data_IF_224823240804
#
_entry.id   IF_224823240804
#
_cell.length_a   1.000
_cell.length_b   1.000
_cell.length_c   1.000
_cell.angle_alpha   90.00
_cell.angle_beta   90.00
_cell.angle_gamma   90.00
#
_symmetry.space_group_name_H-M   'P 1'
#
loop_
_entity.id
_entity.type
_entity.pdbx_description
1 polymer ?
#
# COMPACT_ATOMS: atom_id res chain seq x y z
N UNK A 1 29.28 9.58 11.35
CA UNK A 1 27.75 10.20 10.75
C UNK A 1 28.01 10.31 9.49
N UNK A 2 26.87 9.29 8.94
CA UNK A 2 26.96 8.87 7.42
C UNK A 2 26.74 10.22 6.04
N UNK A 3 26.10 11.19 6.86
CA UNK A 3 25.33 11.78 5.95
C UNK A 3 25.42 13.60 6.87
N UNK A 4 26.17 13.87 7.64
CA UNK A 4 26.72 15.18 8.38
C UNK A 4 25.27 16.04 8.67
N UNK A 5 23.96 15.20 9.48
CA UNK A 5 22.75 15.85 9.44
C UNK A 5 22.85 15.89 11.47
N UNK A 6 22.16 16.70 11.92
CA UNK A 6 22.27 17.34 13.22
C UNK A 6 21.72 15.84 14.38
N UNK A 7 21.86 15.76 15.36
CA UNK A 7 21.40 14.34 15.93
C UNK A 7 20.30 14.85 16.49
N UNK A 8 19.50 13.70 16.17
CA UNK A 8 17.95 13.66 16.85
C UNK A 8 17.56 13.72 18.39
N UNK A 9 17.52 14.69 18.94
CA UNK A 9 17.80 14.66 20.92
C UNK A 9 16.39 14.15 21.19
N UNK A 10 15.54 14.00 20.43
CA UNK A 10 13.73 13.81 21.04
C UNK A 10 13.72 12.48 21.38
N UNK A 11 14.78 11.66 21.42
CA UNK A 11 14.13 10.00 21.81
C UNK A 11 13.86 9.92 23.46
N UNK A 12 14.47 10.37 23.88
CA UNK A 12 14.30 10.41 25.73
C UNK A 12 12.17 10.68 25.55
N UNK A 13 11.72 11.50 24.76
CA UNK A 13 10.88 11.99 25.07
C UNK A 13 9.44 10.44 23.91
N UNK A 14 9.98 9.59 23.46
CA UNK A 14 9.56 8.32 22.90
C UNK A 14 8.38 8.05 23.47
N UNK A 15 7.28 7.15 22.80
CA UNK A 15 6.88 5.92 23.35
C UNK A 15 7.17 4.84 24.62
N UNK A 16 6.81 4.67 25.53
CA UNK A 16 6.94 3.94 26.35
C UNK A 16 6.45 2.14 25.75
N UNK A 17 7.18 1.43 26.31
CA UNK A 17 7.10 -0.13 26.21
C UNK A 17 5.56 -0.76 26.85
N UNK A 18 4.78 -1.07 25.13
CA UNK A 18 3.73 -1.90 26.42
C UNK A 18 3.34 -2.69 25.10
N UNK A 19 2.38 -4.21 25.92
CA UNK A 19 2.28 -4.65 24.92
C UNK A 19 0.89 -4.52 23.72
N UNK A 20 1.49 -5.00 22.09
CA UNK A 20 0.89 -4.49 21.48
C UNK A 20 0.27 -5.84 20.62
N UNK A 21 -1.09 -5.63 20.48
CA UNK A 21 -2.25 -6.68 19.60
C UNK A 21 -3.14 -5.95 18.54
N UNK A 22 -2.78 -6.58 17.34
CA UNK A 22 -3.90 -5.82 16.35
C UNK A 22 -4.31 -6.71 15.32
N UNK A 23 -5.65 -6.52 14.79
CA UNK A 23 -6.24 -7.45 14.31
C UNK A 23 -6.35 -7.20 12.71
N UNK A 24 -6.46 -7.59 12.09
CA UNK A 24 -6.01 -7.15 10.40
C UNK A 24 -7.04 -7.73 9.30
N UNK A 25 -8.10 -6.85 8.71
CA UNK A 25 -9.08 -7.69 7.98
C UNK A 25 -9.06 -7.01 6.68
N UNK A 26 -9.66 -7.52 5.65
CA UNK A 26 -9.72 -6.70 4.48
C UNK A 26 -10.24 -7.73 3.44
N UNK A 27 -11.58 -7.41 2.99
CA UNK A 27 -11.98 -8.22 1.62
C UNK A 27 -12.28 -7.26 0.60
N UNK A 28 -11.74 -8.11 -0.73
CA UNK A 28 -11.20 -7.60 -2.07
C UNK A 28 -12.36 -8.42 -2.71
N UNK A 29 -13.00 -7.42 -3.78
CA UNK A 29 -14.01 -7.97 -4.96
C UNK A 29 -13.22 -8.08 -6.14
N UNK A 30 -12.76 -9.08 -6.45
CA UNK A 30 -11.77 -9.15 -7.87
C UNK A 30 -12.87 -9.22 -8.72
N UNK A 31 -12.60 -9.02 -10.27
CA UNK A 31 -13.56 -8.94 -11.23
C UNK A 31 -15.31 -8.68 -11.37
N UNK A 32 -15.88 -7.94 -10.82
CA UNK A 32 -16.41 -6.51 -10.93
C UNK A 32 -16.38 -6.38 -12.44
N UNK A 33 -15.63 -5.78 -12.90
CA UNK A 33 -15.52 -6.21 -14.45
C UNK A 33 -14.14 -5.69 -15.10
N UNK A 34 -14.49 -7.11 -16.03
CA UNK A 34 -13.20 -7.42 -16.92
C UNK A 34 -13.32 -7.26 -17.96
N UNK A 35 -12.79 -6.07 -18.97
CA UNK A 35 -13.13 -5.68 -20.28
C UNK A 35 -11.78 -5.78 -21.39
N UNK A 36 -11.75 -6.65 -22.40
CA UNK A 36 -10.62 -7.22 -22.91
C UNK A 36 -10.63 -6.38 -24.26
N UNK A 37 -10.01 -5.04 -24.88
CA UNK A 37 -9.66 -3.70 -25.17
C UNK A 37 -9.86 -3.99 -26.58
N UNK A 38 -9.41 -4.93 -26.89
CA UNK A 38 -9.02 -5.16 -28.39
C UNK A 38 -8.53 -6.49 -29.01
N UNK A 39 -8.53 -7.23 -30.27
CA UNK A 39 -7.52 -7.69 -30.86
C UNK A 39 -6.57 -7.18 -31.89
N UNK A 40 -6.29 -6.26 -31.34
CA UNK A 40 -4.81 -5.48 -32.69
C UNK A 40 -3.72 -6.49 -32.18
N UNK A 41 -2.53 -6.72 -33.05
CA UNK A 41 -1.62 -7.09 -32.88
C UNK A 41 -0.61 -6.57 -31.80
N UNK A 42 -0.70 -5.31 -31.88
CA UNK A 42 0.51 -4.63 -31.23
C UNK A 42 -0.37 -4.46 -29.60
N UNK A 43 -1.39 -4.57 -29.36
CA UNK A 43 -1.86 -4.89 -27.90
C UNK A 43 -2.88 -5.72 -27.70
N UNK A 44 -2.36 -6.61 -28.01
CA UNK A 44 -3.50 -8.35 -28.02
C UNK A 44 -3.13 -8.55 -26.54
N UNK A 45 -4.75 -9.15 -26.03
CA UNK A 45 -4.73 -9.12 -24.49
C UNK A 45 -5.42 -7.82 -23.33
N UNK A 46 -4.81 -6.87 -23.95
CA UNK A 46 -5.47 -5.80 -22.96
C UNK A 46 -6.32 -5.96 -22.09
N UNK A 47 -6.13 -5.84 -21.06
CA UNK A 47 -7.30 -6.14 -19.78
C UNK A 47 -7.61 -4.88 -18.79
N UNK A 48 -8.63 -4.83 -18.87
CA UNK A 48 -9.02 -4.21 -17.16
C UNK A 48 -9.47 -4.24 -16.42
N UNK A 49 -9.68 -4.42 -14.98
CA UNK A 49 -10.24 -4.81 -13.94
C UNK A 49 -10.29 -3.88 -12.62
N UNK A 50 -11.39 -3.61 -12.14
CA UNK A 50 -11.51 -3.09 -10.96
C UNK A 50 -11.92 -3.72 -10.06
N UNK A 51 -11.31 -3.12 -9.07
CA UNK A 51 -11.15 -4.28 -7.75
C UNK A 51 -11.27 -3.44 -6.36
N UNK A 52 -12.87 -3.36 -5.84
CA UNK A 52 -12.84 -2.18 -4.99
C UNK A 52 -12.84 -3.06 -3.66
N UNK A 53 -11.99 -3.02 -2.08
CA UNK A 53 -11.78 -3.35 -1.34
C UNK A 53 -12.24 -2.45 0.13
N UNK A 54 -12.34 -3.43 1.33
CA UNK A 54 -12.69 -2.89 2.62
C UNK A 54 -12.23 -3.59 3.38
N UNK A 55 -11.72 -3.07 4.01
CA UNK A 55 -11.36 -3.61 5.43
C UNK A 55 -11.19 -2.70 6.61
N UNK A 56 -10.14 -3.22 7.69
CA UNK A 56 -9.82 -2.51 8.93
C UNK A 56 -8.78 -3.18 9.82
N UNK A 57 -8.70 -2.34 10.96
CA UNK A 57 -7.92 -2.90 12.07
C UNK A 57 -8.48 -2.42 13.76
N UNK A 58 -8.28 -3.35 14.30
CA UNK A 58 -9.00 -3.84 15.62
C UNK A 58 -8.11 -3.87 17.14
N UNK A 59 -7.30 -2.93 17.78
CA UNK A 59 -6.73 -3.32 18.31
C UNK A 59 -6.07 -2.09 19.38
N UNK A 60 -5.09 -1.94 20.15
CA UNK A 60 -4.47 -0.78 20.80
C UNK A 60 -3.44 -0.09 19.64
N UNK A 61 -2.96 -0.84 19.42
CA UNK A 61 -2.06 -0.20 18.18
C UNK A 61 -2.51 0.56 16.97
N UNK A 62 -3.21 -0.24 16.34
CA UNK A 62 -4.20 0.11 15.25
C UNK A 62 -6.00 -0.13 15.71
N UNK A 63 -6.92 1.09 15.42
CA UNK A 63 -8.18 0.77 15.40
C UNK A 63 -8.71 1.82 14.19
N UNK A 64 -8.96 1.14 12.97
CA UNK A 64 -9.58 2.02 11.72
C UNK A 64 -9.93 1.24 10.95
N UNK A 65 -11.51 1.81 10.60
CA UNK A 65 -12.14 0.96 9.57
C UNK A 65 -11.62 2.01 7.62
N UNK A 66 -11.34 1.27 6.69
CA UNK A 66 -10.94 1.37 5.59
C UNK A 66 -11.17 0.85 4.28
N UNK A 67 -11.64 1.41 3.33
CA UNK A 67 -12.25 1.59 2.09
C UNK A 67 -11.76 2.09 1.19
N UNK A 68 -11.19 1.61 -0.62
CA UNK A 68 -10.86 1.95 -1.49
C UNK A 68 -11.26 0.81 -2.43
N UNK A 69 -10.39 1.67 -3.78
CA UNK A 69 -10.60 0.74 -5.08
C UNK A 69 -9.52 0.92 -5.72
N UNK A 70 -8.91 0.12 -6.12
CA UNK A 70 -7.44 0.01 -7.22
C UNK A 70 -8.03 -0.74 -8.74
N UNK A 71 -7.32 -0.15 -9.49
CA UNK A 71 -7.84 -0.16 -11.17
C UNK A 71 -6.39 -0.67 -11.24
N UNK A 72 -6.88 -1.38 -12.39
CA UNK A 72 -5.35 -2.10 -12.87
C UNK A 72 -5.59 -2.41 -14.63
N UNK A 73 -5.06 -2.34 -14.93
CA UNK A 73 -4.42 -2.34 -16.95
C UNK A 73 -3.39 -2.60 -17.21
N UNK A 74 -3.25 -3.44 -18.43
CA UNK A 74 -1.81 -4.54 -18.82
C UNK A 74 -2.12 -5.41 -19.83
N UNK A 75 -0.84 -6.02 -20.28
CA UNK A 75 -1.56 -7.30 -21.25
C UNK A 75 -0.44 -8.00 -19.88
N UNK A 76 -0.89 -9.76 -20.11
CA UNK A 76 -0.61 -10.60 -18.94
C UNK A 76 -0.93 -10.17 -17.70
N UNK A 77 -2.55 -9.65 -17.33
CA UNK A 77 -2.58 -8.97 -16.20
C UNK A 77 -2.74 -10.41 -14.97
N UNK A 78 -1.93 -10.64 -13.76
CA UNK A 78 -1.69 -11.65 -13.41
C UNK A 78 -2.63 -11.69 -12.44
N UNK A 79 -3.23 -12.80 -11.91
CA UNK A 79 -4.60 -13.24 -11.22
C UNK A 79 -3.99 -13.23 -10.00
N UNK A 80 -3.33 -11.77 -9.38
CA UNK A 80 -3.05 -11.41 -8.12
C UNK A 80 -3.87 -10.43 -7.32
N UNK A 81 -3.68 -10.30 -5.76
CA UNK A 81 -4.18 -9.17 -5.23
C UNK A 81 -3.44 -7.82 -5.79
N UNK A 82 -2.71 -8.09 -6.42
CA UNK A 82 -1.96 -6.97 -6.69
C UNK A 82 -0.57 -6.73 -5.91
N UNK A 83 0.26 -5.47 -6.05
CA UNK A 83 1.61 -5.15 -5.51
C UNK A 83 1.51 -4.85 -4.10
N UNK A 84 2.54 -5.43 -3.33
CA UNK A 84 2.66 -5.22 -1.71
C UNK A 84 2.30 -4.00 -1.33
N UNK A 85 1.23 -3.93 -0.43
CA UNK A 85 1.18 -2.06 0.17
C UNK A 85 2.07 -2.11 1.35
N UNK A 86 2.22 -0.96 1.50
CA UNK A 86 2.85 -0.67 2.66
C UNK A 86 2.13 -0.38 4.06
N UNK A 87 3.03 -1.28 5.32
CA UNK A 87 2.04 -1.25 6.59
C UNK A 87 1.72 0.28 6.88
N UNK A 88 0.86 0.27 7.51
CA UNK A 88 -0.23 -1.06 7.69
C UNK A 88 -1.03 -1.93 6.85
N UNK A 89 -1.12 -1.58 5.81
CA UNK A 89 -1.94 -2.25 4.61
C UNK A 89 -1.57 -4.01 4.54
N UNK A 90 -2.75 -4.61 4.25
CA UNK A 90 -1.82 -6.02 3.94
C UNK A 90 -0.89 -6.37 2.52
N UNK A 91 -0.19 -6.85 3.01
CA UNK A 91 0.81 -7.42 1.53
C UNK A 91 -0.17 -7.95 0.39
N UNK A 92 -0.04 -7.30 -0.71
CA UNK A 92 -0.30 -7.52 -1.64
C UNK A 92 0.45 -9.60 -2.06
N UNK A 93 0.02 -9.98 -3.34
CA UNK A 93 0.82 -11.15 -3.73
C UNK A 93 2.08 -10.79 -4.58
N UNK A 94 3.36 -11.32 -4.65
CA UNK A 94 4.54 -11.75 -5.34
C UNK A 94 3.99 -12.46 -6.32
N UNK A 95 2.77 -12.96 -6.83
CA UNK A 95 2.91 -14.25 -7.49
C UNK A 95 2.69 -13.51 -9.17
N UNK A 96 3.34 -14.35 -10.11
CA UNK A 96 3.32 -14.05 -11.92
C UNK A 96 3.18 -15.18 -12.34
N UNK A 97 2.84 -15.18 -12.81
CA UNK A 97 2.60 -16.31 -14.50
C UNK A 97 2.70 -15.93 -15.82
N UNK A 98 3.76 -15.18 -16.14
CA UNK A 98 3.76 -15.31 -17.68
C UNK A 98 3.54 -15.73 -18.49
N UNK A 99 2.67 -15.77 -19.34
CA UNK A 99 2.36 -16.41 -20.29
C UNK A 99 3.56 -16.07 -21.49
N UNK A 100 3.38 -15.04 -22.06
CA UNK A 100 3.93 -14.28 -22.59
C UNK A 100 5.80 -13.81 -22.81
N UNK A 101 6.43 -13.63 -23.85
CA UNK A 101 7.63 -13.00 -23.69
C UNK A 101 7.86 -11.58 -23.43
N UNK A 102 7.00 -11.20 -23.27
CA UNK A 102 6.88 -9.70 -22.69
C UNK A 102 5.53 -9.56 -22.37
N UNK A 103 5.33 -8.79 -21.06
CA UNK A 103 4.31 -8.48 -20.25
C UNK A 103 4.39 -6.88 -19.56
N UNK A 104 3.53 -6.27 -19.67
CA UNK A 104 3.50 -5.12 -18.78
C UNK A 104 2.14 -4.72 -18.18
N UNK A 105 1.91 -4.34 -17.12
CA UNK A 105 0.77 -3.67 -15.81
C UNK A 105 1.03 -2.56 -15.33
N UNK A 106 0.30 -2.21 -14.98
CA UNK A 106 0.04 -0.60 -14.54
C UNK A 106 -1.25 -0.64 -13.34
N UNK A 107 -1.24 -0.59 -11.92
CA UNK A 107 -2.26 -0.14 -11.01
C UNK A 107 -2.21 0.90 -10.53
N UNK A 108 -3.34 1.38 -10.41
CA UNK A 108 -3.50 2.83 -9.89
C UNK A 108 -4.67 2.51 -8.67
N UNK A 109 -4.61 2.87 -7.35
CA UNK A 109 -5.34 2.61 -6.59
C UNK A 109 -5.43 3.83 -5.06
N UNK A 110 -6.88 4.35 -4.66
CA UNK A 110 -6.75 5.23 -3.31
C UNK A 110 -7.94 4.47 -2.69
N UNK A 111 -7.39 4.32 -1.20
CA UNK A 111 -8.37 4.39 -0.11
C UNK A 111 -8.12 5.58 1.18
N UNK A 112 -9.48 5.46 1.38
CA UNK A 112 -9.39 6.43 2.70
C UNK A 112 -9.80 5.58 3.73
N UNK A 113 -9.02 6.05 4.90
CA UNK A 113 -9.28 5.46 6.42
C UNK A 113 -9.68 6.31 7.63
N UNK A 114 -10.59 5.84 8.48
CA UNK A 114 -11.69 6.66 8.77
C UNK A 114 -10.49 5.74 10.56
N UNK A 115 -9.73 6.53 10.82
CA UNK A 115 -8.56 6.33 12.09
C UNK A 115 -9.35 6.64 13.64
N UNK A 116 -9.73 5.56 14.50
CA UNK A 116 -9.96 5.58 15.56
C UNK A 116 -8.93 5.99 16.16
N UNK A 117 -7.80 4.99 16.30
CA UNK A 117 -6.66 4.71 17.35
C UNK A 117 -5.28 4.50 16.40
N UNK A 118 -4.14 5.12 16.57
CA UNK A 118 -3.08 4.89 16.25
C UNK A 118 -1.90 5.49 17.52
N UNK A 119 -1.29 4.57 18.17
CA UNK A 119 -0.71 4.28 19.22
C UNK A 119 0.38 5.19 19.27
N UNK A 120 0.89 5.37 17.93
CA UNK A 120 2.07 6.16 17.25
C UNK A 120 1.97 7.89 17.23
N UNK A 121 0.48 8.26 17.39
CA UNK A 121 -0.31 9.40 17.44
C UNK A 121 -0.53 10.21 18.62
N UNK A 122 -1.10 8.89 19.58
CA UNK A 122 -2.49 8.60 20.04
C UNK A 122 -1.74 8.87 21.93
N UNK A 123 -0.36 8.08 21.58
CA UNK A 123 0.31 7.82 23.06
C UNK A 123 0.05 6.50 23.42
N UNK A 124 0.40 5.81 24.43
CA UNK A 124 0.67 4.42 25.03
C UNK A 124 -0.60 4.50 25.79
N UNK A 125 -1.29 2.75 26.04
CA UNK A 125 -2.52 2.55 26.35
C UNK A 125 -2.78 2.58 27.24
N UNK A 126 -2.11 2.03 28.08
CA UNK A 126 -1.84 1.64 29.27
C UNK A 126 -1.25 2.37 30.28
N UNK A 127 -0.34 3.71 29.78
CA UNK A 127 0.46 4.62 30.26
C UNK A 127 0.05 5.95 29.76
N UNK A 128 0.55 7.11 30.73
CA UNK A 128 0.57 8.41 30.22
C UNK A 128 1.78 8.34 29.36
N UNK A 129 1.74 9.02 27.83
CA UNK A 129 2.71 9.54 27.08
C UNK A 129 2.41 10.91 26.55
N UNK A 130 3.30 10.89 25.83
CA UNK A 130 2.89 11.86 24.68
C UNK A 130 2.20 12.17 23.53
N UNK A 131 1.01 12.32 22.91
CA UNK A 131 0.62 12.16 21.94
C UNK A 131 0.24 14.07 20.95
N UNK A 132 -0.46 13.15 20.01
CA UNK A 132 -0.56 15.14 18.99
C UNK A 132 -1.71 14.51 18.33
N UNK A 133 -2.62 15.75 18.39
CA UNK A 133 -3.74 15.97 17.40
C UNK A 133 -3.79 15.14 16.35
N UNK A 134 -4.72 14.10 16.41
CA UNK A 134 -4.55 12.97 14.92
C UNK A 134 -5.51 13.84 13.74
N UNK A 135 -5.26 13.16 12.65
CA UNK A 135 -6.33 13.64 11.65
C UNK A 135 -7.13 12.36 11.53
N UNK A 136 -8.66 12.18 11.66
CA UNK A 136 -9.31 11.03 11.70
C UNK A 136 -9.61 10.55 10.54
N UNK A 137 -9.57 11.33 9.72
CA UNK A 137 -9.13 11.08 7.87
C UNK A 137 -7.87 11.04 7.56
N UNK A 138 -7.37 9.79 6.67
CA UNK A 138 -6.49 9.97 6.34
C UNK A 138 -6.68 9.06 4.59
N UNK A 139 -5.84 9.98 3.75
CA UNK A 139 -6.26 9.07 2.51
C UNK A 139 -4.63 8.84 2.20
N UNK A 140 -4.51 7.43 1.44
CA UNK A 140 -3.53 6.44 0.73
C UNK A 140 -3.90 6.93 -0.88
N UNK A 141 -2.91 7.23 -1.76
CA UNK A 141 -2.91 7.01 -2.99
C UNK A 141 -1.89 6.28 -3.73
N UNK A 142 -1.66 5.29 -4.56
CA UNK A 142 -1.16 4.70 -4.48
C UNK A 142 -0.79 4.35 -6.74
N UNK A 143 0.08 3.99 -7.46
CA UNK A 143 0.59 3.72 -8.51
C UNK A 143 1.70 3.03 -8.60
N UNK A 144 1.26 1.57 -9.29
CA UNK A 144 2.34 0.92 -9.38
C UNK A 144 2.65 0.37 -11.07
N UNK A 145 3.70 0.57 -11.72
CA UNK A 145 4.26 -0.02 -12.67
C UNK A 145 4.90 -0.91 -12.85
N UNK A 146 4.76 -2.21 -13.13
CA UNK A 146 5.83 -3.17 -13.20
C UNK A 146 5.77 -4.15 -15.18
N UNK A 147 6.94 -4.36 -15.17
CA UNK A 147 7.78 -4.47 -16.61
C UNK A 147 8.16 -5.99 -16.63
N UNK A 148 7.33 -7.01 -17.03
CA UNK A 148 7.74 -8.48 -17.30
C UNK A 148 8.53 -8.68 -18.42
N UNK A 149 9.79 -9.18 -18.10
CA UNK A 149 10.93 -9.28 -19.47
C UNK A 149 11.15 -10.57 -19.61
N UNK A 150 10.64 -11.66 -20.73
CA UNK A 150 10.37 -12.75 -20.62
C UNK A 150 9.73 -13.52 -19.70
N UNK A 151 9.95 -14.62 -19.51
CA UNK A 151 9.28 -15.54 -18.35
C UNK A 151 10.52 -15.58 -17.05
N UNK A 152 11.00 -14.71 -16.28
CA UNK A 152 11.76 -15.15 -15.78
C UNK A 152 11.87 -13.69 -14.79
N UNK A 153 11.70 -12.46 -15.23
CA UNK A 153 12.34 -11.31 -14.81
C UNK A 153 11.17 -10.44 -14.49
N UNK A 154 11.05 -9.77 -13.33
CA UNK A 154 9.78 -9.01 -13.28
C UNK A 154 10.61 -7.65 -12.30
N UNK A 155 10.32 -6.61 -13.19
CA UNK A 155 10.51 -4.91 -12.65
C UNK A 155 9.58 -4.55 -11.93
N UNK A 156 9.42 -4.07 -11.08
CA UNK A 156 8.44 -3.13 -10.35
C UNK A 156 8.69 -1.87 -9.47
N UNK A 157 8.17 -0.85 -9.71
CA UNK A 157 8.06 0.36 -8.98
C UNK A 157 6.65 0.89 -8.03
N UNK A 158 7.19 1.01 -7.40
CA UNK A 158 5.71 1.21 -6.21
C UNK A 158 5.69 2.49 -5.64
N UNK A 159 4.91 3.57 -6.09
CA UNK A 159 5.00 5.20 -5.22
C UNK A 159 3.76 5.33 -4.02
N UNK A 160 3.97 5.32 -3.12
CA UNK A 160 2.77 5.82 -2.17
C UNK A 160 2.60 6.98 -1.90
N UNK A 161 1.21 7.95 -1.86
CA UNK A 161 1.21 9.33 -1.17
C UNK A 161 0.12 8.89 0.04
N UNK A 162 0.43 9.57 1.19
CA UNK A 162 -0.11 9.54 2.21
C UNK A 162 -0.42 11.42 2.55
N UNK A 163 -1.71 11.52 2.90
CA UNK A 163 -2.21 12.70 3.48
C UNK A 163 -1.79 12.74 4.80
N UNK A 164 -1.51 14.24 4.87
CA UNK A 164 -1.40 14.53 6.53
C UNK A 164 -1.85 13.46 7.97
N UNK A 165 -1.60 13.02 8.57
CA UNK A 165 -1.58 12.13 9.63
C UNK A 165 -1.96 12.64 10.99
N UNK A 166 -1.93 13.91 10.95
CA UNK A 166 -2.00 14.72 12.13
C UNK A 166 -1.30 16.59 11.93
N UNK A 167 -1.85 17.88 13.14
CA UNK A 167 -1.92 18.66 13.25
C UNK A 167 -0.23 18.88 13.53
N UNK A 168 -0.05 19.74 12.88
CA UNK A 168 1.45 20.09 12.56
C UNK A 168 2.54 19.64 11.91
N UNK A 169 2.03 18.78 10.97
CA UNK A 169 2.70 17.96 10.15
C UNK A 169 3.12 19.07 9.04
N UNK A 170 4.13 18.98 8.51
CA UNK A 170 4.58 20.01 7.62
C UNK A 170 3.60 19.45 6.05
N UNK A 171 4.12 18.39 5.91
CA UNK A 171 3.72 17.58 4.51
C UNK A 171 3.36 16.18 4.37
N UNK A 172 2.16 15.94 3.52
CA UNK A 172 1.64 14.12 3.73
C UNK A 172 3.19 13.48 3.32
N UNK A 173 2.92 12.12 3.58
CA UNK A 173 4.59 11.25 3.63
C UNK A 173 4.38 10.75 1.89
N UNK A 174 5.46 10.29 1.56
CA UNK A 174 5.67 9.65 0.24
C UNK A 174 6.77 8.78 0.41
N UNK A 175 6.07 7.47 -0.65
CA UNK A 175 7.47 6.17 -0.45
C UNK A 175 7.37 5.56 -1.30
N UNK A 176 8.72 5.15 -1.82
CA UNK A 176 9.12 4.79 -3.58
C UNK A 176 9.57 3.53 -3.16
N UNK A 177 9.17 2.51 -3.46
CA UNK A 177 10.29 0.70 -3.82
C UNK A 177 10.09 0.79 -5.19
N UNK A 178 11.41 0.10 -5.17
CA UNK A 178 11.77 -0.87 -6.63
C UNK A 178 12.05 -2.32 -5.91
N UNK A 179 11.18 -2.90 -6.93
CA UNK A 179 11.40 -4.47 -6.55
C UNK A 179 12.20 -5.21 -8.08
N UNK A 180 12.85 -6.40 -7.93
CA UNK A 180 13.39 -7.05 -8.91
C UNK A 180 13.05 -8.47 -8.48
N UNK A 181 12.02 -9.32 -9.03
CA UNK A 181 11.98 -10.68 -8.92
C UNK A 181 12.09 -11.63 -9.88
N UNK A 182 13.21 -12.82 -9.63
CA UNK A 182 13.52 -13.48 -10.79
C UNK A 182 12.84 -15.33 -10.11
N UNK A 183 12.50 -15.40 -11.42
CA UNK A 183 12.11 -17.02 -11.56
C UNK A 183 12.99 -17.86 -11.84
N UNK A 184 13.27 -18.89 -11.13
CA UNK A 184 14.15 -19.85 -11.30
C UNK A 184 13.45 -21.49 -11.59
#
# INVERSE_FOLDING_TARGET
KLINVQIPEGWENQLENEPGIVLYYERKWRNLWEARVSDLVVLDELAVDVTPHLGGALGNVYTYGAGGMTLRLGEDLPNDYGPPRLRPALPGSDYFRPDDSFGWYFFGGAEGRLVLQNIFLDGNTFRDSHSVDKRPLVLDIQAVLAVTLGQRIRLAYTHLWRSKEFRGQDAGNQFGTLSLSVRF
#
